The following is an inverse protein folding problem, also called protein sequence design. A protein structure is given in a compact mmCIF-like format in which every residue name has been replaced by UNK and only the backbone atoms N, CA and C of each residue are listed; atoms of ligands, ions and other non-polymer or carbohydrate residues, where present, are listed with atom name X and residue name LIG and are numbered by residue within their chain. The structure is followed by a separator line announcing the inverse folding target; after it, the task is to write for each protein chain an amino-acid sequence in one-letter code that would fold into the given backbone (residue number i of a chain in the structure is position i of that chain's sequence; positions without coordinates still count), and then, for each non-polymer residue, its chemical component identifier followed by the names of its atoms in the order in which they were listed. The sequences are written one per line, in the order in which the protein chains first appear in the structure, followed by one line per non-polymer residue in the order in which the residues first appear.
data_IF_784290942326
#
_entry.id   IF_784290942326
#
_cell.length_a   1.000
_cell.length_b   1.000
_cell.length_c   1.000
_cell.angle_alpha   90.00
_cell.angle_beta   90.00
_cell.angle_gamma   90.00
#
_symmetry.space_group_name_H-M   'P 1'
#
loop_
_entity.id
_entity.type
_entity.pdbx_description
1 polymer ?
#
# COMPACT_ATOMS: atom_id res chain seq x y z
N UNK A 1 20.03 4.61 3.27
CA UNK A 1 18.40 4.91 3.11
C UNK A 1 17.80 5.69 4.29
N UNK A 2 17.05 6.34 3.19
CA UNK A 2 16.11 7.73 3.60
C UNK A 2 14.99 7.07 3.51
N UNK A 3 14.53 8.02 4.94
CA UNK A 3 13.17 8.05 5.11
C UNK A 3 12.29 8.97 4.75
N UNK A 4 10.95 8.85 4.50
CA UNK A 4 9.62 9.83 4.05
C UNK A 4 9.31 10.05 5.41
N UNK A 5 8.82 10.77 6.34
CA UNK A 5 8.58 10.75 7.33
C UNK A 5 6.76 11.14 6.68
N UNK A 6 5.93 10.43 7.50
CA UNK A 6 4.46 11.02 6.75
C UNK A 6 3.80 11.31 8.20
N UNK A 7 3.37 12.94 7.33
CA UNK A 7 2.28 13.53 7.98
C UNK A 7 0.84 13.09 7.66
N UNK A 8 1.14 12.52 6.65
CA UNK A 8 -0.99 11.99 6.15
C UNK A 8 -0.74 10.92 6.93
N UNK A 9 -2.14 10.00 6.63
CA UNK A 9 -2.53 8.62 7.31
C UNK A 9 -2.26 8.06 5.87
N UNK A 10 -1.49 7.87 5.15
CA UNK A 10 -1.08 6.97 4.03
C UNK A 10 -1.63 5.23 3.68
N UNK A 11 -1.04 4.92 4.96
CA UNK A 11 -2.22 3.75 5.44
C UNK A 11 -3.18 3.68 5.18
N UNK A 12 -4.43 4.26 6.04
CA UNK A 12 -5.73 4.34 5.57
C UNK A 12 -6.27 4.53 4.71
N UNK A 13 -5.93 5.25 3.76
CA UNK A 13 -5.67 5.81 2.08
C UNK A 13 -5.30 4.31 1.47
N UNK A 14 -4.35 3.68 1.66
CA UNK A 14 -4.17 2.60 0.66
C UNK A 14 -5.27 1.77 0.80
N UNK A 15 -5.54 1.47 2.47
CA UNK A 15 -7.02 0.27 2.68
C UNK A 15 -8.20 0.84 1.98
N UNK A 16 -8.20 1.94 2.16
CA UNK A 16 -9.45 2.49 1.35
C UNK A 16 -9.27 1.97 -0.32
N UNK A 17 -8.59 2.23 -0.61
CA UNK A 17 -8.11 2.26 -1.94
C UNK A 17 -8.35 0.28 -2.43
N UNK A 18 -7.94 0.08 -1.62
CA UNK A 18 -7.85 -1.55 -1.33
C UNK A 18 -9.50 -2.12 -1.33
N UNK A 19 -10.16 -1.77 -0.57
CA UNK A 19 -11.66 -1.93 -0.32
C UNK A 19 -12.65 -1.71 -1.98
N UNK A 20 -11.88 -0.19 -1.86
CA UNK A 20 -13.02 0.02 -3.52
C UNK A 20 -12.39 -0.88 -4.76
N UNK A 21 -11.60 -1.50 -4.98
CA UNK A 21 -11.53 -2.73 -5.49
C UNK A 21 -11.75 -4.34 -5.28
N UNK A 22 -12.28 -4.15 -4.31
CA UNK A 22 -13.21 -5.60 -3.21
C UNK A 22 -12.02 -6.42 -3.17
N UNK A 23 -10.33 -6.01 -2.90
CA UNK A 23 -9.74 -7.05 -2.66
C UNK A 23 -8.85 -7.37 -1.25
N UNK A 24 -8.94 -8.33 -0.72
CA UNK A 24 -8.21 -9.00 0.83
C UNK A 24 -7.15 -8.45 0.53
N UNK A 25 -6.31 -8.18 1.60
CA UNK A 25 -5.37 -8.23 1.80
C UNK A 25 -4.20 -9.40 1.24
N UNK A 26 -4.52 -10.27 1.25
CA UNK A 26 -3.77 -11.41 0.41
C UNK A 26 -4.11 -11.73 -0.83
N UNK A 27 -5.38 -11.07 -1.26
CA UNK A 27 -5.17 -10.93 -2.69
C UNK A 27 -4.54 -10.12 -3.35
N UNK A 28 -4.40 -8.81 -2.26
CA UNK A 28 -3.37 -7.77 -3.33
C UNK A 28 -1.75 -8.06 -2.88
N UNK A 29 -1.36 -8.49 -1.70
CA UNK A 29 -0.08 -9.26 -1.63
C UNK A 29 0.18 -10.20 -2.58
N UNK A 30 -0.65 -11.26 -3.00
CA UNK A 30 -0.13 -11.86 -4.04
C UNK A 30 -0.28 -11.30 -5.25
N UNK A 31 -0.45 -10.73 -5.78
CA UNK A 31 -0.57 -9.62 -7.09
C UNK A 31 0.71 -8.62 -6.84
N UNK A 32 1.29 -8.53 -5.98
CA UNK A 32 2.26 -7.65 -5.32
C UNK A 32 3.61 -8.93 -5.61
N UNK A 33 3.28 -9.67 -5.13
CA UNK A 33 4.32 -10.46 -5.18
C UNK A 33 4.78 -11.29 -6.67
N UNK A 34 3.58 -11.35 -7.67
CA UNK A 34 3.87 -11.71 -9.13
C UNK A 34 4.19 -10.25 -9.60
N UNK A 35 4.63 -9.65 -9.38
CA UNK A 35 4.90 -8.10 -9.84
C UNK A 35 5.93 -7.77 -9.43
N UNK A 36 7.19 -9.24 -8.22
CA UNK A 36 8.18 -8.64 -7.58
C UNK A 36 8.12 -7.89 -6.15
N UNK A 37 7.41 -7.64 -5.49
CA UNK A 37 7.63 -7.17 -4.14
C UNK A 37 7.82 -8.53 -3.30
N UNK A 38 8.68 -8.19 -2.00
CA UNK A 38 9.05 -9.03 -0.94
C UNK A 38 8.61 -8.89 -0.14
N UNK A 39 6.41 -8.45 -0.32
CA UNK A 39 6.13 -8.07 1.07
C UNK A 39 5.17 -9.06 2.05
N UNK A 40 4.86 -9.05 2.68
CA UNK A 40 4.15 -10.29 3.37
C UNK A 40 2.78 -9.70 3.72
N UNK A 41 1.70 -10.54 3.84
CA UNK A 41 0.53 -9.66 3.97
C UNK A 41 0.81 -9.13 5.98
N UNK A 42 1.13 -9.69 6.87
CA UNK A 42 1.38 -8.84 8.41
C UNK A 42 2.10 -7.78 7.88
N UNK A 43 2.96 -7.47 6.98
CA UNK A 43 3.75 -6.03 6.55
C UNK A 43 2.72 -5.08 6.02
N UNK A 44 1.76 -5.63 5.30
CA UNK A 44 0.69 -5.08 4.66
C UNK A 44 -0.37 -4.25 5.99
N UNK A 45 -1.29 -5.41 6.56
CA UNK A 45 -1.50 -4.49 7.71
C UNK A 45 -0.96 -3.62 8.83
N UNK A 46 0.27 -4.08 8.73
CA UNK A 46 0.99 -2.47 9.84
C UNK A 46 0.90 -1.27 8.90
N UNK A 47 0.99 -1.82 7.89
CA UNK A 47 1.23 -0.11 6.86
C UNK A 47 -0.18 0.27 6.54
N UNK A 48 -1.24 -0.24 6.25
CA UNK A 48 -2.65 -0.10 6.72
C UNK A 48 -2.79 0.50 7.81
N UNK A 49 -2.59 -0.16 9.37
CA UNK A 49 -2.10 0.44 10.81
C UNK A 49 -1.94 1.41 11.20
N UNK A 50 -1.26 2.00 10.01
CA UNK A 50 -0.21 3.46 9.95
C UNK A 50 1.21 2.61 11.09
N UNK A 51 1.13 1.96 11.50
CA UNK A 51 2.45 1.33 12.28
C UNK A 51 3.93 1.00 11.81
N UNK A 52 3.47 0.99 10.07
CA UNK A 52 5.07 0.89 9.38
C UNK A 52 4.97 1.77 8.26
N UNK A 53 6.35 1.96 8.18
CA UNK A 53 6.85 2.86 6.39
C UNK A 53 6.29 1.38 5.06
N UNK A 54 6.14 2.32 4.48
CA UNK A 54 6.52 1.95 3.08
C UNK A 54 7.23 2.07 1.86
N UNK A 55 7.93 0.61 1.06
CA UNK A 55 9.05 1.45 -0.02
C UNK A 55 8.03 2.12 -0.99
N UNK A 56 9.17 3.39 -1.62
CA UNK A 56 8.32 3.40 -3.01
C UNK A 56 8.15 2.71 -3.98
N UNK A 57 9.07 1.86 -4.23
CA UNK A 57 8.93 0.45 -5.13
C UNK A 57 7.47 -0.14 -4.80
N UNK A 58 6.95 -0.36 -3.59
CA UNK A 58 6.13 -0.73 -2.94
C UNK A 58 4.71 0.06 -3.46
N UNK A 59 4.79 0.95 -3.49
CA UNK A 59 3.89 1.98 -3.37
C UNK A 59 3.37 2.24 -4.70
N UNK A 60 4.73 2.66 -5.85
CA UNK A 60 4.27 2.40 -7.24
C UNK A 60 3.50 0.99 -7.61
N UNK A 61 3.59 -0.41 -7.56
CA UNK A 61 3.29 -1.54 -7.91
C UNK A 61 1.46 -1.39 -7.21
N UNK A 62 1.76 -1.16 -5.91
CA UNK A 62 -0.04 -0.59 -5.28
C UNK A 62 -0.49 -0.05 -6.18
N UNK A 63 -0.24 1.04 -6.95
CA UNK A 63 -0.42 2.33 -7.87
C UNK A 63 -1.32 1.48 -9.06
N UNK A 64 -0.17 0.62 -9.61
CA UNK A 64 -0.79 0.26 -10.59
C UNK A 64 -1.87 -1.36 -10.46
N UNK A 65 -1.78 -2.09 -9.48
CA UNK A 65 -2.51 -3.27 -8.88
C UNK A 65 -3.76 -2.73 -8.55
N UNK A 66 -4.20 -1.69 -7.97
CA UNK A 66 -4.87 -0.69 -7.63
C UNK A 66 -5.44 -0.10 -8.51
N UNK A 67 -4.73 0.69 -9.85
CA UNK A 67 -5.33 0.99 -10.56
C UNK A 67 -5.89 2.22 -9.93
N UNK A 68 -5.34 2.83 -8.96
CA UNK A 68 -5.42 4.32 -8.22
C UNK A 68 -4.70 5.42 -8.67
N UNK A 69 -4.89 6.96 -8.42
CA UNK A 69 -4.05 8.10 -8.56
C UNK A 69 -3.23 8.13 -7.21
N UNK A 70 -1.93 8.59 -7.22
CA UNK A 70 -1.02 8.90 -5.89
C UNK A 70 -1.78 9.79 -5.20
N UNK A 71 -2.89 10.40 -5.30
CA UNK A 71 -3.78 11.43 -5.16
C UNK A 71 -4.77 10.47 -4.27
N UNK A 72 -5.02 9.50 -4.96
CA UNK A 72 -5.75 8.71 -3.53
C UNK A 72 -5.47 8.09 -2.10
N UNK A 73 -4.08 8.05 -2.56
CA UNK A 73 -3.00 7.77 -1.28
C UNK A 73 -2.09 8.75 -0.85
N UNK A 74 -2.19 10.04 -0.68
CA UNK A 74 -1.88 11.32 -0.14
C UNK A 74 -2.94 12.26 0.26
N UNK A 75 -4.26 11.91 0.34
CA UNK A 75 -5.58 12.43 0.78
C UNK A 75 -5.02 12.36 2.39
N UNK A 76 -5.56 14.24 2.78
CA UNK A 76 -5.91 14.16 4.19
C UNK A 76 -7.04 13.27 5.01
#
# INVERSE_FOLDING_TARGET
MQWIIRDIPLGTNIQKARMKRGLTQEQLIAQMQLHGSTMTRSTLANIEAGTRNIRACDLKLMKKILNADYEDFFKD
#
